data_IF_609460801176
#
_entry.id   IF_609460801176
#
_cell.length_a   1.000
_cell.length_b   1.000
_cell.length_c   1.000
_cell.angle_alpha   90.00
_cell.angle_beta   90.00
_cell.angle_gamma   90.00
#
_symmetry.space_group_name_H-M   'P 1'
#
loop_
_entity.id
_entity.type
_entity.pdbx_description
1 polymer ?
#
# COMPACT_ATOMS: atom_id res chain seq x y z
N UNK A 1 9.47 -44.57 -16.84
CA UNK A 1 9.68 -43.15 -17.22
C UNK A 1 8.25 -41.95 -16.42
N UNK A 2 7.64 -42.28 -15.72
CA UNK A 2 6.48 -42.01 -14.53
C UNK A 2 7.48 -41.00 -13.36
N UNK A 3 8.55 -41.42 -13.11
CA UNK A 3 9.00 -40.48 -11.62
C UNK A 3 10.36 -39.65 -12.34
N UNK A 4 10.33 -39.40 -13.30
CA UNK A 4 11.13 -37.95 -13.97
C UNK A 4 9.68 -36.87 -14.09
N UNK A 5 8.65 -37.42 -14.24
CA UNK A 5 7.55 -36.31 -14.91
C UNK A 5 6.42 -35.91 -13.43
N UNK A 6 6.30 -36.86 -12.35
CA UNK A 6 6.33 -36.17 -11.06
C UNK A 6 7.18 -35.59 -10.64
N UNK A 7 8.39 -35.27 -10.45
CA UNK A 7 9.67 -34.79 -9.83
C UNK A 7 9.99 -33.27 -11.28
N UNK A 8 9.73 -33.45 -12.55
CA UNK A 8 9.12 -31.60 -13.03
C UNK A 8 8.18 -31.29 -12.68
N UNK A 9 7.12 -31.53 -12.24
CA UNK A 9 5.92 -31.06 -12.05
C UNK A 9 5.90 -30.56 -10.40
N UNK A 10 6.40 -31.05 -9.67
CA UNK A 10 6.76 -30.50 -7.82
C UNK A 10 7.98 -29.18 -8.13
N UNK A 11 8.72 -29.41 -9.27
CA UNK A 11 9.28 -28.45 -9.06
C UNK A 11 9.15 -27.45 -10.15
N UNK A 12 7.74 -27.05 -11.22
CA UNK A 12 7.72 -26.29 -11.64
C UNK A 12 6.38 -25.63 -10.81
N UNK A 13 5.93 -26.19 -9.70
CA UNK A 13 4.90 -26.00 -8.65
C UNK A 13 6.00 -25.07 -7.73
N UNK A 14 6.85 -25.94 -7.00
CA UNK A 14 7.92 -24.66 -6.29
C UNK A 14 8.56 -23.16 -6.83
N UNK A 15 8.60 -23.15 -8.36
CA UNK A 15 9.06 -21.78 -8.79
C UNK A 15 7.89 -21.54 -8.86
N UNK A 16 6.29 -21.97 -9.39
CA UNK A 16 5.45 -21.05 -9.79
C UNK A 16 5.07 -20.34 -7.94
N UNK A 17 5.36 -21.47 -6.52
CA UNK A 17 5.02 -20.72 -5.43
C UNK A 17 6.20 -19.35 -5.06
N UNK A 18 7.93 -19.47 -5.72
CA UNK A 18 8.66 -18.64 -5.51
C UNK A 18 8.37 -17.39 -6.53
N UNK A 19 7.55 -17.43 -7.46
CA UNK A 19 7.48 -16.14 -7.96
C UNK A 19 6.09 -15.57 -7.20
N UNK A 20 6.45 -16.04 -5.87
CA UNK A 20 5.44 -15.00 -4.90
C UNK A 20 6.15 -13.32 -4.91
N UNK A 21 4.97 -12.97 -5.53
CA UNK A 21 4.64 -11.49 -4.94
C UNK A 21 5.52 -10.54 -5.01
N UNK A 22 6.10 -10.27 -6.18
CA UNK A 22 6.84 -8.79 -5.65
C UNK A 22 6.28 -7.78 -5.13
N UNK A 23 6.72 -7.48 -3.77
CA UNK A 23 6.09 -6.89 -2.55
C UNK A 23 6.64 -5.54 -2.64
N UNK A 24 6.19 -4.50 -3.42
CA UNK A 24 6.71 -3.44 -3.39
C UNK A 24 6.52 -2.57 -1.98
N UNK A 25 7.10 -1.67 -1.51
CA UNK A 25 6.70 -0.86 -0.40
C UNK A 25 6.47 0.55 -1.67
N UNK A 26 5.32 0.94 -1.38
CA UNK A 26 4.78 2.38 -1.27
C UNK A 26 4.78 3.34 -0.59
N UNK A 27 5.39 4.34 -0.66
CA UNK A 27 5.33 5.47 0.37
C UNK A 27 4.12 6.47 -0.33
N UNK A 28 3.20 6.53 0.65
CA UNK A 28 1.57 6.56 0.28
C UNK A 28 2.01 8.41 0.49
N UNK A 29 0.84 9.46 0.19
CA UNK A 29 0.66 10.66 0.26
C UNK A 29 -0.69 10.60 0.93
N UNK A 30 -1.26 10.42 2.19
CA UNK A 30 -2.56 10.26 2.52
C UNK A 30 -3.15 11.51 2.66
N UNK A 31 -4.21 12.37 2.27
CA UNK A 31 -5.27 13.18 2.34
C UNK A 31 -6.33 12.84 2.92
N UNK A 32 -6.71 13.31 4.17
CA UNK A 32 -8.27 12.94 4.80
C UNK A 32 -8.88 14.53 4.67
N UNK A 33 -10.17 14.13 5.54
CA UNK A 33 -11.34 15.78 5.53
C UNK A 33 -9.60 16.72 5.96
N UNK A 34 -9.42 16.30 7.21
CA UNK A 34 -8.71 17.00 8.68
C UNK A 34 -7.13 17.11 8.25
N UNK A 35 -6.37 16.26 8.02
CA UNK A 35 -5.00 15.69 8.05
C UNK A 35 -4.23 15.39 6.53
N UNK A 36 -3.16 15.62 6.32
CA UNK A 36 -2.40 15.27 5.73
C UNK A 36 -0.87 14.84 5.84
N UNK A 37 -1.15 13.32 5.08
CA UNK A 37 0.52 12.65 6.02
C UNK A 37 1.32 11.66 4.57
N UNK A 38 2.27 11.72 5.14
CA UNK A 38 2.75 10.57 4.48
C UNK A 38 3.07 9.49 5.15
N UNK A 39 2.56 7.84 4.74
CA UNK A 39 2.92 6.68 4.98
C UNK A 39 3.61 5.48 4.31
N UNK A 40 4.99 4.43 4.82
CA UNK A 40 4.99 3.27 4.27
C UNK A 40 3.95 2.24 4.26
N UNK A 41 3.77 1.65 3.33
CA UNK A 41 3.20 -0.03 3.34
C UNK A 41 3.65 -0.51 2.03
N UNK A 42 3.46 -1.90 2.04
CA UNK A 42 3.43 -2.85 1.11
C UNK A 42 2.23 -3.15 0.99
N UNK A 43 1.00 -2.66 1.07
CA UNK A 43 -0.41 -2.74 0.52
C UNK A 43 -0.26 -1.70 -0.71
N UNK A 44 -0.73 -2.45 -1.83
CA UNK A 44 -1.19 -2.02 -2.88
C UNK A 44 -2.05 -0.95 -3.06
N UNK A 45 -2.22 -0.11 -3.93
CA UNK A 45 -3.09 1.14 -3.45
C UNK A 45 -4.48 1.03 -3.61
N UNK A 46 -5.11 -0.23 -3.89
CA UNK A 46 -6.37 -0.14 -3.91
C UNK A 46 -6.64 -1.12 -2.30
N UNK A 47 -5.53 -2.28 -1.95
CA UNK A 47 -6.03 -3.02 -0.75
C UNK A 47 -5.58 -1.16 0.32
N UNK A 48 -4.54 -0.94 0.34
CA UNK A 48 -4.54 0.31 1.41
C UNK A 48 -5.55 0.89 1.34
N UNK A 49 -6.34 1.51 0.34
CA UNK A 49 -7.40 2.28 0.50
C UNK A 49 -8.77 1.81 0.95
N UNK A 50 -9.20 0.30 0.71
CA UNK A 50 -9.48 -0.09 0.99
C UNK A 50 -9.77 -1.01 3.06
N UNK A 51 -8.41 -1.17 3.03
CA UNK A 51 -8.17 -1.20 4.22
C UNK A 51 -8.12 0.01 5.83
N UNK A 52 -8.17 1.32 5.14
CA UNK A 52 -7.64 1.80 6.02
C UNK A 52 -8.68 3.06 5.72
N UNK A 53 -9.69 3.42 4.60
CA UNK A 53 -10.86 4.41 4.24
C UNK A 53 -11.91 4.34 5.54
N UNK A 54 -12.18 3.30 6.44
CA UNK A 54 -13.09 3.60 7.38
C UNK A 54 -12.62 4.59 9.03
N UNK A 55 -11.94 4.69 9.26
CA UNK A 55 -11.85 5.72 10.28
C UNK A 55 -11.66 7.20 10.50
N UNK A 56 -10.57 7.36 8.99
CA UNK A 56 -10.88 8.88 8.25
C UNK A 56 -11.32 8.67 6.72
N UNK A 57 -12.27 9.26 6.29
CA UNK A 57 -12.36 9.10 4.98
C UNK A 57 -11.01 9.40 3.96
N UNK A 58 -10.79 8.88 3.03
CA UNK A 58 -9.07 8.89 2.64
C UNK A 58 -9.66 9.86 1.16
N UNK A 59 -9.64 11.14 1.11
CA UNK A 59 -10.28 12.15 0.24
C UNK A 59 -9.32 11.73 -0.69
N UNK A 60 -7.45 11.64 -1.02
CA UNK A 60 -7.27 11.75 -1.94
C UNK A 60 -5.84 10.56 -1.49
N UNK A 61 -5.49 9.85 -2.18
CA UNK A 61 -3.91 8.86 -2.13
C UNK A 61 -3.31 8.58 -3.10
N UNK A 62 -2.09 9.41 -3.27
CA UNK A 62 -1.07 9.90 -4.03
C UNK A 62 0.40 8.73 -3.58
N UNK A 63 0.44 8.29 -4.74
CA UNK A 63 1.92 7.21 -4.69
C UNK A 63 2.87 8.43 -4.82
N UNK A 64 3.64 9.02 -3.50
CA UNK A 64 5.11 9.43 -3.55
C UNK A 64 6.17 8.77 -4.35
N UNK A 65 6.45 7.35 -4.09
CA UNK A 65 7.90 6.79 -4.50
C UNK A 65 7.38 5.13 -4.00
N UNK A 66 8.02 4.00 -5.27
CA UNK A 66 8.00 2.62 -4.97
C UNK A 66 9.37 2.37 -4.48
N UNK A 67 9.17 1.42 -4.02
CA UNK A 67 10.80 0.78 -3.08
C UNK A 67 10.34 -0.62 -3.46
N UNK A 68 11.93 -1.76 -3.66
CA UNK A 68 11.70 -2.76 -3.32
C UNK A 68 11.13 -3.23 -2.25
N UNK A 69 10.69 -4.55 -2.12
CA UNK A 69 10.10 -5.04 -0.73
C UNK A 69 11.46 -4.94 0.03
N UNK A 70 12.44 -5.14 -0.15
CA UNK A 70 14.29 -5.13 0.73
C UNK A 70 14.53 -3.87 1.40
N UNK A 71 13.57 -2.87 0.44
CA UNK A 71 14.38 -1.43 1.20
C UNK A 71 12.72 -0.82 1.95
N UNK A 72 11.89 -1.39 2.35
CA UNK A 72 11.07 -0.59 3.66
C UNK A 72 12.27 0.30 4.66
N UNK A 73 13.05 -0.29 4.92
CA UNK A 73 13.53 0.49 5.53
C UNK A 73 14.47 2.02 5.31
N UNK A 74 14.68 1.88 4.13
CA UNK A 74 15.09 2.71 3.17
C UNK A 74 13.90 4.16 3.12
N UNK A 75 13.24 3.62 2.66
CA UNK A 75 11.33 4.20 2.11
C UNK A 75 11.26 5.14 3.57
N UNK A 76 11.45 3.77 5.00
CA UNK A 76 11.11 5.01 6.16
C UNK A 76 12.05 5.92 6.78
N UNK A 77 13.24 5.28 6.58
CA UNK A 77 14.54 7.09 6.49
C UNK A 77 14.55 8.04 5.90
N UNK A 78 14.20 7.86 4.31
CA UNK A 78 13.90 8.80 3.49
C UNK A 78 12.88 9.71 3.80
N UNK A 79 11.61 9.34 4.16
CA UNK A 79 10.67 9.79 4.81
C UNK A 79 9.91 10.32 5.96
N UNK A 80 11.48 10.09 7.04
CA UNK A 80 11.17 10.63 8.72
C UNK A 80 10.17 9.82 9.05
N UNK A 81 10.12 8.53 9.03
CA UNK A 81 8.81 7.83 9.29
C UNK A 81 8.89 6.63 10.06
N UNK A 82 10.48 6.72 10.73
CA UNK A 82 10.81 5.05 11.51
C UNK A 82 9.95 5.31 12.70
N UNK A 83 9.67 6.37 13.69
CA UNK A 83 9.07 6.27 14.66
C UNK A 83 7.49 5.17 14.73
N UNK A 84 6.73 6.68 13.95
CA UNK A 84 5.02 5.87 13.51
C UNK A 84 4.72 5.72 12.38
N UNK A 85 5.45 5.29 11.43
CA UNK A 85 5.15 4.99 10.13
C UNK A 85 4.47 6.12 9.42
N UNK A 86 4.23 7.55 9.79
CA UNK A 86 3.40 8.58 9.67
C UNK A 86 4.14 10.08 9.69
N UNK A 87 4.53 10.80 8.84
CA UNK A 87 5.37 12.32 8.61
C UNK A 87 4.41 13.26 8.23
N UNK A 88 3.46 13.68 9.51
CA UNK A 88 2.26 14.42 8.97
C UNK A 88 2.97 15.92 8.43
N UNK A 89 2.18 16.04 7.14
CA UNK A 89 2.44 17.57 6.19
C UNK A 89 1.55 18.29 6.43
N UNK A 90 1.83 19.18 5.94
CA UNK A 90 0.56 20.51 5.94
C UNK A 90 -0.41 20.37 5.69
N UNK A 91 -1.54 20.83 5.97
CA UNK A 91 -2.94 20.65 5.45
C UNK A 91 -3.33 20.93 4.10
N UNK A 92 -3.78 20.36 3.17
CA UNK A 92 -4.09 21.13 2.18
C UNK A 92 -5.23 21.06 1.68
N UNK A 93 -6.76 21.66 1.13
CA UNK A 93 -7.44 21.56 1.02
C UNK A 93 -7.67 20.89 -0.03
N UNK A 94 -8.50 19.94 0.95
CA UNK A 94 -9.26 18.32 0.37
C UNK A 94 -9.91 19.18 -1.18
N UNK A 95 -10.12 17.87 -1.94
CA UNK A 95 -10.84 18.35 -2.82
C UNK A 95 -12.58 18.18 -2.55
N UNK A 96 -13.16 19.18 -3.22
CA UNK A 96 -14.51 19.81 -2.52
C UNK A 96 -15.37 18.32 -2.92
N UNK A 97 -15.99 17.60 -2.04
CA UNK A 97 -16.69 16.43 -1.66
C UNK A 97 -18.05 16.40 -2.85
N UNK A 98 -18.28 17.05 -3.54
CA UNK A 98 -19.69 17.47 -4.12
C UNK A 98 -19.53 16.25 -5.48
N UNK A 99 -18.22 15.59 -5.80
CA UNK A 99 -18.41 14.36 -6.96
C UNK A 99 -18.17 13.06 -6.59
N UNK A 100 -18.04 12.78 -5.28
CA UNK A 100 -17.34 11.53 -4.72
C UNK A 100 -18.83 11.17 -3.96
N UNK A 101 -19.08 10.22 -4.14
CA UNK A 101 -20.29 9.37 -3.56
C UNK A 101 -20.26 8.96 -2.54
N UNK A 102 -20.57 9.88 -1.10
CA UNK A 102 -20.34 9.32 0.33
C UNK A 102 -20.57 7.48 0.27
N UNK A 103 -19.72 7.24 0.10
CA UNK A 103 -19.62 5.43 0.46
C UNK A 103 -20.20 5.24 1.88
N UNK A 104 -21.86 5.24 2.00
CA UNK A 104 -22.05 5.50 3.63
C UNK A 104 -22.39 4.05 3.66
N UNK A 105 -21.39 3.85 4.94
CA UNK A 105 -21.27 2.48 5.72
C UNK A 105 -22.04 2.72 6.52
N UNK A 106 -23.52 2.31 6.85
CA UNK A 106 -24.33 2.19 7.43
C UNK A 106 -23.79 0.17 7.88
N UNK A 107 -24.28 0.90 9.38
CA UNK A 107 -23.90 -0.40 10.44
C UNK A 107 -24.40 -2.18 9.80
#
# INVERSE_FOLDING_TARGET
>A
MLIGRISLLTLVLVIILEAGSYCYVYVYEVTTSDRRFQTASKLSPNTFFLSNGGKDLIKELKIVKVYADNDFKKALKEFKLENENANILLPKKAPDDRSTNPYIWWR
#
